data_IF_069537234498
#
_entry.id   IF_069537234498
#
_cell.length_a   1.000
_cell.length_b   1.000
_cell.length_c   1.000
_cell.angle_alpha   90.00
_cell.angle_beta   90.00
_cell.angle_gamma   90.00
#
_symmetry.space_group_name_H-M   'P 1'
#
loop_
_entity.id
_entity.type
_entity.pdbx_description
1 polymer ?
#
# COMPACT_ATOMS: atom_id res chain seq x y z
N UNK A 1 -8.48 -49.51 -29.22
CA UNK A 1 -7.39 -49.06 -28.89
C UNK A 1 -7.62 -47.38 -29.18
N UNK A 2 -7.89 -46.80 -28.03
CA UNK A 2 -7.46 -45.18 -27.99
C UNK A 2 -6.47 -44.76 -28.57
N UNK A 3 -6.58 -44.00 -29.70
CA UNK A 3 -5.73 -43.20 -30.13
C UNK A 3 -5.52 -42.07 -29.47
N UNK A 4 -3.70 -41.47 -28.56
CA UNK A 4 -3.82 -40.58 -28.14
C UNK A 4 -3.38 -39.30 -28.91
N UNK A 5 -4.71 -38.54 -28.69
CA UNK A 5 -4.86 -37.45 -29.52
C UNK A 5 -3.36 -35.98 -28.55
N UNK A 6 -2.00 -36.33 -28.84
CA UNK A 6 -1.43 -36.27 -28.08
C UNK A 6 -0.81 -34.71 -28.89
N UNK A 7 -0.74 -33.35 -28.70
CA UNK A 7 0.03 -32.43 -29.35
C UNK A 7 -0.38 -31.14 -30.03
N UNK A 8 -2.11 -30.88 -29.57
CA UNK A 8 -2.42 -29.52 -30.29
C UNK A 8 -2.48 -28.54 -29.38
N UNK A 9 -2.29 -28.31 -27.99
CA UNK A 9 -2.71 -27.63 -27.05
C UNK A 9 -1.43 -26.74 -26.63
N UNK A 10 -2.05 -25.47 -26.64
CA UNK A 10 -0.44 -23.81 -26.90
C UNK A 10 -1.17 -23.61 -25.81
N UNK A 11 0.00 -23.32 -25.14
CA UNK A 11 0.31 -23.12 -23.71
C UNK A 11 1.04 -21.44 -23.64
N UNK A 12 -0.25 -20.39 -22.97
CA UNK A 12 0.54 -19.00 -23.17
C UNK A 12 0.31 -18.53 -22.00
N UNK A 13 2.08 -18.13 -21.55
CA UNK A 13 2.33 -17.32 -20.14
C UNK A 13 2.69 -16.25 -20.46
N UNK A 14 1.67 -14.96 -19.91
CA UNK A 14 2.05 -13.87 -20.20
C UNK A 14 2.54 -12.99 -18.82
N UNK A 15 3.71 -13.09 -19.44
CA UNK A 15 4.66 -12.54 -17.98
C UNK A 15 5.40 -10.99 -18.29
N UNK A 16 3.73 -10.60 -16.91
CA UNK A 16 4.10 -8.53 -16.93
C UNK A 16 4.93 -8.29 -15.65
N UNK A 17 5.79 -7.66 -15.85
CA UNK A 17 7.26 -7.33 -14.93
C UNK A 17 6.92 -5.51 -14.53
N UNK A 18 6.65 -5.29 -12.83
CA UNK A 18 6.43 -4.20 -12.77
C UNK A 18 7.72 -3.45 -11.86
N UNK A 19 8.62 -2.53 -12.32
CA UNK A 19 9.55 -2.06 -11.39
C UNK A 19 8.79 -1.58 -10.22
N UNK A 20 9.75 -1.57 -9.20
CA UNK A 20 9.02 -1.28 -7.87
C UNK A 20 10.51 -0.50 -7.20
N UNK A 21 10.32 1.33 -7.40
CA UNK A 21 11.62 1.29 -6.06
C UNK A 21 10.81 1.84 -4.57
N UNK A 22 11.88 1.08 -3.87
CA UNK A 22 11.47 0.83 -2.43
C UNK A 22 12.06 1.55 -1.79
N UNK A 23 11.86 3.44 -1.31
CA UNK A 23 12.57 3.98 -0.23
C UNK A 23 12.59 3.93 0.67
N UNK A 24 13.80 3.53 1.48
CA UNK A 24 14.14 2.88 2.72
C UNK A 24 14.57 3.97 3.54
N UNK A 25 13.83 4.75 4.40
CA UNK A 25 14.57 6.12 5.34
C UNK A 25 14.48 7.54 4.93
N UNK A 26 14.65 8.29 5.53
CA UNK A 26 15.06 10.11 4.77
C UNK A 26 16.01 10.20 4.22
N UNK A 27 17.36 9.12 3.79
CA UNK A 27 18.51 9.28 3.03
C UNK A 27 18.50 8.76 1.80
N UNK A 28 17.14 8.60 1.05
CA UNK A 28 17.65 8.44 -0.42
C UNK A 28 18.08 7.05 -0.46
N UNK A 29 17.77 6.36 0.36
CA UNK A 29 18.21 4.61 -0.03
C UNK A 29 17.12 4.23 -0.91
N UNK A 30 17.44 3.67 -2.22
CA UNK A 30 16.20 2.96 -2.27
C UNK A 30 16.99 1.39 -2.71
N UNK A 31 15.88 0.49 -2.52
CA UNK A 31 16.10 -1.03 -2.92
C UNK A 31 14.85 -1.00 -4.17
N UNK A 32 15.51 -1.44 -5.32
CA UNK A 32 14.78 -1.44 -6.80
C UNK A 32 14.15 -3.32 -6.25
N UNK A 33 12.70 -3.04 -6.50
CA UNK A 33 12.08 -4.30 -6.28
C UNK A 33 11.40 -4.88 -7.83
N UNK A 34 11.25 -5.97 -8.19
CA UNK A 34 10.26 -6.73 -9.76
C UNK A 34 9.26 -7.37 -8.88
N UNK A 35 8.27 -6.53 -9.11
CA UNK A 35 7.01 -7.31 -9.35
C UNK A 35 6.42 -8.16 -10.18
N UNK A 36 5.90 -9.07 -10.42
CA UNK A 36 5.77 -9.58 -11.47
C UNK A 36 3.59 -10.50 -11.18
N UNK A 37 3.68 -10.31 -12.04
CA UNK A 37 2.05 -11.16 -12.74
C UNK A 37 2.31 -11.94 -13.65
N UNK A 38 1.55 -13.06 -13.62
CA UNK A 38 1.66 -14.43 -14.74
C UNK A 38 0.56 -14.70 -14.96
N UNK A 39 -0.21 -14.70 -16.03
CA UNK A 39 -1.46 -14.91 -16.79
C UNK A 39 -0.85 -15.92 -17.70
N UNK A 40 -2.13 -17.18 -17.16
CA UNK A 40 -1.97 -18.43 -18.06
C UNK A 40 -2.87 -18.01 -18.99
N UNK A 41 -2.76 -18.88 -20.80
CA UNK A 41 -4.14 -18.96 -21.51
C UNK A 41 -3.79 -20.38 -22.02
N UNK A 42 -4.63 -21.32 -21.88
CA UNK A 42 -4.64 -22.48 -22.67
C UNK A 42 -5.42 -22.20 -24.22
N UNK A 43 -4.69 -22.08 -25.05
CA UNK A 43 -6.05 -22.43 -26.72
C UNK A 43 -5.55 -23.59 -26.91
N UNK A 44 -6.92 -24.23 -27.47
CA UNK A 44 -7.37 -25.70 -27.80
C UNK A 44 -7.23 -25.30 -29.71
N UNK A 45 -6.61 -25.45 -30.31
CA UNK A 45 -6.49 -25.27 -31.48
C UNK A 45 -7.02 -26.68 -32.32
N UNK A 46 -8.44 -26.53 -32.17
CA UNK A 46 -9.17 -27.54 -33.79
C UNK A 46 -8.62 -27.22 -35.01
N UNK A 47 -7.42 -27.61 -35.18
CA UNK A 47 -7.02 -27.76 -36.67
C UNK A 47 -5.92 -28.69 -37.08
N UNK A 48 -6.27 -29.62 -38.03
CA UNK A 48 -4.96 -30.64 -37.83
C UNK A 48 -3.57 -29.97 -38.45
N UNK A 49 -3.16 -28.95 -38.76
CA UNK A 49 -1.95 -28.66 -38.72
C UNK A 49 -1.50 -27.83 -37.54
N UNK A 50 -1.93 -27.40 -36.48
CA UNK A 50 -1.87 -26.79 -35.28
C UNK A 50 -0.55 -27.54 -34.50
N UNK A 51 0.53 -27.28 -34.18
CA UNK A 51 1.60 -27.88 -33.36
C UNK A 51 1.74 -27.39 -32.31
N UNK A 52 1.23 -28.53 -31.09
CA UNK A 52 1.04 -27.45 -29.69
C UNK A 52 2.72 -27.03 -29.64
N UNK A 53 2.66 -25.86 -28.36
CA UNK A 53 4.19 -25.27 -27.59
C UNK A 53 3.66 -24.53 -26.62
N UNK A 54 4.58 -24.22 -26.35
CA UNK A 54 4.67 -23.33 -24.97
C UNK A 54 5.56 -22.24 -25.39
N UNK A 55 4.36 -21.29 -25.42
CA UNK A 55 5.15 -19.49 -25.44
C UNK A 55 4.84 -18.71 -24.53
N UNK A 56 6.39 -18.27 -24.38
CA UNK A 56 6.48 -17.23 -22.75
C UNK A 56 6.28 -15.68 -23.51
N UNK A 57 5.72 -14.97 -23.36
CA UNK A 57 5.16 -13.39 -24.23
C UNK A 57 5.70 -13.01 -22.67
N UNK A 58 6.67 -11.87 -22.80
CA UNK A 58 7.01 -11.26 -21.68
C UNK A 58 6.99 -9.69 -22.14
N UNK A 59 6.47 -8.87 -20.90
CA UNK A 59 6.45 -7.43 -21.37
C UNK A 59 6.76 -6.72 -19.96
N UNK A 60 7.44 -5.94 -20.21
CA UNK A 60 7.99 -4.78 -19.12
C UNK A 60 7.06 -3.32 -18.90
N UNK A 61 5.96 -3.48 -17.97
CA UNK A 61 5.40 -2.03 -17.72
C UNK A 61 6.21 -0.83 -18.00
N UNK A 62 5.87 0.06 -18.23
CA UNK A 62 6.61 1.39 -18.21
C UNK A 62 5.67 2.25 -16.68
N UNK A 63 5.16 2.14 -16.31
CA UNK A 63 5.30 2.23 -14.67
C UNK A 63 5.98 1.96 -13.81
N UNK A 64 6.32 2.87 -13.19
CA UNK A 64 7.33 2.29 -12.12
C UNK A 64 6.70 2.97 -11.03
N UNK A 65 6.19 2.24 -10.04
CA UNK A 65 5.92 2.14 -8.67
C UNK A 65 6.72 3.14 -7.08
N UNK A 66 6.21 4.08 -6.68
CA UNK A 66 7.61 4.90 -5.68
C UNK A 66 6.60 4.90 -4.56
N UNK A 67 7.15 3.57 -3.67
CA UNK A 67 7.14 3.84 -2.32
C UNK A 67 7.49 4.37 -1.47
N UNK A 68 7.11 5.51 -1.48
CA UNK A 68 7.82 6.53 0.11
C UNK A 68 7.27 5.91 1.22
N UNK A 69 8.09 5.65 2.44
CA UNK A 69 7.75 5.35 3.89
C UNK A 69 7.57 7.04 4.11
N UNK A 70 6.11 6.81 4.60
CA UNK A 70 6.15 8.23 5.36
C UNK A 70 6.55 7.60 7.05
N UNK A 71 7.56 8.11 7.31
CA UNK A 71 7.95 8.24 8.94
C UNK A 71 7.58 9.61 9.40
N UNK A 72 6.80 8.90 10.49
CA UNK A 72 5.71 9.82 11.21
C UNK A 72 6.76 10.71 12.02
N UNK A 73 7.37 11.87 11.48
CA UNK A 73 8.72 12.58 12.64
C UNK A 73 8.20 12.90 14.08
N UNK A 74 8.95 13.05 14.74
CA UNK A 74 9.22 13.70 16.02
C UNK A 74 8.55 14.77 16.27
N UNK A 75 8.26 15.60 15.13
CA UNK A 75 7.63 16.47 15.24
C UNK A 75 5.90 16.53 15.73
N UNK A 76 5.53 15.22 15.04
CA UNK A 76 4.04 14.61 15.14
C UNK A 76 3.82 14.79 16.85
N UNK A 77 5.01 14.08 17.38
CA UNK A 77 4.75 13.73 18.57
C UNK A 77 5.18 14.45 19.60
N UNK A 78 6.10 15.97 19.27
CA UNK A 78 5.61 17.18 20.09
C UNK A 78 4.10 17.99 19.59
N UNK A 79 3.63 17.80 18.69
CA UNK A 79 2.54 18.88 18.41
C UNK A 79 1.51 17.70 19.70
N UNK A 80 1.26 16.78 19.22
CA UNK A 80 0.55 15.53 20.09
C UNK A 80 0.94 15.95 21.54
N UNK A 81 2.26 15.97 22.73
CA UNK A 81 2.49 16.74 23.36
C UNK A 81 1.54 17.95 23.81
N UNK A 82 2.62 19.13 23.08
CA UNK A 82 1.85 20.09 22.97
C UNK A 82 0.40 19.90 23.57
N UNK A 83 -0.26 19.68 22.12
CA UNK A 83 -2.21 19.54 22.53
C UNK A 83 -2.47 19.28 23.97
N UNK A 84 -1.67 17.96 24.70
CA UNK A 84 -2.14 17.53 25.60
C UNK A 84 -1.56 18.64 26.72
N UNK A 85 -0.74 19.15 26.83
CA UNK A 85 -0.25 20.26 27.78
C UNK A 85 -1.12 21.06 27.72
N UNK A 86 -1.43 21.47 26.15
CA UNK A 86 -2.35 22.70 26.31
C UNK A 86 -3.58 22.29 26.45
N UNK A 87 -4.11 21.27 26.60
CA UNK A 87 -5.28 20.93 26.60
C UNK A 87 -5.70 20.40 28.30
N UNK A 88 -4.92 20.09 29.11
CA UNK A 88 -4.77 19.82 30.55
C UNK A 88 -5.17 21.98 31.12
N UNK A 89 -4.22 22.67 30.78
CA UNK A 89 -3.94 24.23 31.23
C UNK A 89 -5.46 24.74 31.05
N UNK A 90 -5.56 24.58 29.77
CA UNK A 90 -6.77 24.92 29.36
C UNK A 90 -8.17 24.74 29.89
N UNK A 91 -8.57 22.84 30.55
CA UNK A 91 -9.38 22.63 31.38
C UNK A 91 -9.17 22.78 32.64
N UNK A 92 -8.10 23.10 33.30
CA UNK A 92 -7.75 23.84 34.45
C UNK A 92 -8.39 25.06 34.89
N UNK A 93 -8.04 26.24 33.88
CA UNK A 93 -8.41 27.57 34.10
C UNK A 93 -10.03 27.28 33.86
N UNK A 94 -10.63 26.57 33.02
CA UNK A 94 -12.03 26.61 32.83
C UNK A 94 -12.65 26.00 34.34
N UNK A 95 -12.21 24.97 34.90
CA UNK A 95 -12.58 24.50 36.10
C UNK A 95 -12.46 25.66 36.89
N UNK A 96 -11.18 25.98 37.23
CA UNK A 96 -11.26 26.85 38.17
C UNK A 96 -12.09 28.02 38.29
N UNK A 97 -12.44 28.78 36.95
CA UNK A 97 -13.23 29.88 37.03
C UNK A 97 -14.79 29.48 37.07
N UNK A 98 -15.16 28.85 36.74
CA UNK A 98 -16.43 27.86 37.37
C UNK A 98 -16.97 27.63 38.77
N UNK A 99 -15.83 27.03 39.12
CA UNK A 99 -15.87 27.08 40.41
C UNK A 99 -15.76 28.15 41.64
N UNK A 100 -15.05 29.20 41.05
CA UNK A 100 -14.75 30.87 41.68
C UNK A 100 -16.03 31.31 41.32
N UNK A 101 -16.91 31.20 40.41
CA UNK A 101 -18.23 31.79 39.91
C UNK A 101 -19.06 31.26 40.65
N UNK A 102 -19.33 29.73 40.56
CA UNK A 102 -20.13 29.37 41.55
C UNK A 102 -20.40 29.90 43.31
N UNK A 103 -19.03 29.99 43.92
CA UNK A 103 -18.62 30.13 44.96
C UNK A 103 -19.16 31.78 44.82
N UNK A 104 -18.90 32.65 44.36
CA UNK A 104 -19.24 34.00 44.29
C UNK A 104 -21.06 33.89 44.30
N UNK A 105 -21.57 33.43 43.58
CA UNK A 105 -22.68 33.52 43.42
C UNK A 105 -23.80 32.68 44.71
N UNK A 106 -23.24 31.62 45.98
CA UNK A 106 -23.12 31.43 46.73
C UNK A 106 -23.40 32.55 47.79
N UNK A 107 -22.33 33.47 47.71
CA UNK A 107 -22.30 34.72 49.12
C UNK A 107 -23.37 35.58 48.68
N UNK A 108 -23.73 36.12 47.62
CA UNK A 108 -24.87 36.88 47.04
C UNK A 108 -26.91 36.28 47.73
N UNK A 109 -26.70 35.30 48.59
CA UNK A 109 -27.89 34.41 48.62
C UNK A 109 -27.88 34.61 50.19
#
# INVERSE_FOLDING_TARGET
MKGGKQGQDIYRYFIKVVPTRIYHGFFGRFTMAYQYSVTFLKQLKEGEHSHGGILFEYEFNATVIEIREVVRSFITLLIRLCAVIGGVYATSCIINNITHFNNTRKSHK
#
